data_IF_993155835850
#
_entry.id   IF_993155835850
#
_cell.length_a   1.000
_cell.length_b   1.000
_cell.length_c   1.000
_cell.angle_alpha   90.00
_cell.angle_beta   90.00
_cell.angle_gamma   90.00
#
_symmetry.space_group_name_H-M   'P 1'
#
loop_
_entity.id
_entity.type
_entity.pdbx_description
1 polymer ?
#
# COMPACT_ATOMS: atom_id res chain seq x y z
N UNK A 1 53.39 -18.47 -22.68
CA UNK A 1 53.33 -16.81 -22.01
C UNK A 1 52.33 -16.06 -23.21
N UNK A 2 51.17 -16.09 -22.54
CA UNK A 2 50.32 -15.53 -23.87
C UNK A 2 49.58 -13.98 -22.99
N UNK A 3 50.04 -13.40 -23.12
CA UNK A 3 49.50 -11.88 -22.46
C UNK A 3 48.40 -11.64 -22.90
N UNK A 4 47.03 -11.60 -21.80
CA UNK A 4 45.37 -10.91 -22.14
C UNK A 4 45.54 -9.74 -21.28
N UNK A 5 45.15 -8.43 -22.55
CA UNK A 5 45.24 -7.25 -21.69
C UNK A 5 43.81 -7.11 -21.00
N UNK A 6 43.80 -6.94 -20.30
CA UNK A 6 42.35 -6.38 -19.74
C UNK A 6 42.05 -4.99 -20.43
N UNK A 7 41.06 -5.05 -20.77
CA UNK A 7 40.09 -3.97 -21.62
C UNK A 7 39.13 -3.17 -20.35
N UNK A 8 39.91 -2.48 -19.48
CA UNK A 8 39.02 -1.66 -18.65
C UNK A 8 37.58 -0.81 -19.36
N UNK A 9 36.32 -1.66 -18.59
CA UNK A 9 35.18 -0.95 -19.26
C UNK A 9 34.68 0.10 -18.17
N UNK A 10 34.94 1.38 -18.33
CA UNK A 10 34.64 2.17 -17.54
C UNK A 10 33.05 2.62 -17.92
N UNK A 11 32.46 2.40 -16.60
CA UNK A 11 30.57 2.64 -16.87
C UNK A 11 30.06 3.85 -16.38
N UNK A 12 30.56 4.74 -17.06
CA UNK A 12 29.91 6.22 -16.28
C UNK A 12 28.71 5.93 -16.02
N UNK A 13 28.73 6.57 -14.65
CA UNK A 13 27.68 6.73 -13.70
C UNK A 13 26.35 7.92 -14.76
N UNK A 14 25.20 7.72 -15.05
CA UNK A 14 24.16 8.40 -15.75
C UNK A 14 23.00 8.68 -14.10
N UNK A 15 23.39 9.33 -13.36
CA UNK A 15 22.97 9.80 -12.17
C UNK A 15 21.96 10.96 -12.77
N UNK A 16 21.14 11.75 -12.42
CA UNK A 16 20.04 13.21 -13.40
C UNK A 16 20.18 13.07 -14.27
N UNK A 17 18.64 12.94 -14.82
CA UNK A 17 17.92 13.70 -15.32
C UNK A 17 16.48 13.27 -15.59
N UNK A 18 15.47 13.36 -16.00
CA UNK A 18 14.62 13.28 -16.13
C UNK A 18 13.28 13.26 -15.24
N UNK A 19 13.47 13.90 -13.57
CA UNK A 19 12.62 14.44 -13.10
C UNK A 19 12.07 15.46 -13.53
N UNK A 20 11.26 15.32 -14.79
CA UNK A 20 10.54 16.90 -15.45
C UNK A 20 9.71 16.34 -16.33
N UNK A 21 8.86 15.61 -15.98
CA UNK A 21 7.32 15.26 -17.45
C UNK A 21 6.37 14.85 -16.69
N UNK A 22 5.63 15.39 -15.77
CA UNK A 22 4.20 14.79 -15.18
C UNK A 22 3.53 16.73 -14.51
N UNK A 23 3.66 17.53 -15.00
CA UNK A 23 3.00 18.62 -14.94
C UNK A 23 2.63 19.35 -16.41
N UNK A 24 2.28 18.57 -17.42
CA UNK A 24 1.01 18.75 -18.22
C UNK A 24 0.07 17.85 -18.89
N UNK A 25 -0.90 17.62 -17.94
CA UNK A 25 -2.25 17.38 -18.21
C UNK A 25 -3.35 17.23 -17.54
N UNK A 26 -3.89 17.92 -16.61
CA UNK A 26 -4.98 18.65 -16.69
C UNK A 26 -5.38 19.85 -16.30
N UNK A 27 -5.61 20.48 -17.43
CA UNK A 27 -5.84 22.02 -18.17
C UNK A 27 -6.91 21.85 -19.14
N UNK A 28 -7.70 21.53 -18.96
CA UNK A 28 -8.98 22.14 -19.87
C UNK A 28 -10.45 21.31 -18.86
N UNK A 29 -11.71 22.16 -18.97
CA UNK A 29 -12.47 21.47 -18.47
C UNK A 29 -13.27 22.16 -17.63
N UNK A 30 -13.40 23.12 -16.87
CA UNK A 30 -14.44 24.08 -16.54
C UNK A 30 -14.53 25.84 -16.84
N UNK A 31 -15.64 25.65 -17.86
CA UNK A 31 -16.13 27.13 -18.31
C UNK A 31 -17.44 26.68 -18.32
N UNK A 32 -17.94 27.75 -17.59
CA UNK A 32 -19.32 28.14 -17.51
C UNK A 32 -20.21 27.37 -15.60
N UNK A 33 -19.94 28.51 -15.20
CA UNK A 33 -21.53 28.78 -14.34
C UNK A 33 -21.67 29.95 -13.67
N UNK A 34 -20.99 31.01 -14.25
CA UNK A 34 -21.93 32.23 -13.45
C UNK A 34 -23.24 32.28 -12.88
N UNK A 35 -23.34 32.63 -12.14
CA UNK A 35 -25.06 32.45 -11.48
C UNK A 35 -24.91 33.30 -9.89
N UNK A 36 -24.97 34.37 -9.75
CA UNK A 36 -26.29 35.30 -8.94
C UNK A 36 -25.26 34.61 -7.08
N UNK A 37 -24.69 36.39 -6.70
CA UNK A 37 -25.08 37.00 -5.72
C UNK A 37 -26.54 37.05 -5.34
N UNK A 38 -26.99 36.68 -4.37
CA UNK A 38 -28.33 36.50 -3.72
C UNK A 38 -28.08 36.79 -2.59
N UNK A 39 -28.47 37.84 -2.10
CA UNK A 39 -28.67 38.72 -0.83
C UNK A 39 -30.00 38.24 -0.19
N UNK A 40 -29.65 37.16 0.94
CA UNK A 40 -30.38 37.36 2.06
C UNK A 40 -29.41 36.62 3.47
N UNK A 41 -29.75 37.86 4.07
CA UNK A 41 -30.48 38.48 5.55
C UNK A 41 -29.81 37.91 6.50
N UNK A 42 -29.76 38.66 7.39
CA UNK A 42 -29.73 38.57 8.97
C UNK A 42 -31.05 37.61 9.22
N UNK A 43 -30.78 36.44 9.88
CA UNK A 43 -31.50 35.30 10.34
C UNK A 43 -31.32 35.58 12.12
N UNK A 44 -31.70 36.36 13.02
CA UNK A 44 -31.97 36.82 14.53
C UNK A 44 -31.72 35.89 15.01
N UNK A 45 -30.57 35.58 16.02
CA UNK A 45 -30.80 34.91 16.89
C UNK A 45 -31.93 35.10 17.71
N UNK A 46 -32.21 33.40 18.42
CA UNK A 46 -33.29 32.88 19.28
C UNK A 46 -32.96 31.60 19.78
N UNK A 47 -31.53 31.28 20.26
CA UNK A 47 -31.45 29.70 20.86
C UNK A 47 -32.17 30.26 22.74
N UNK A 48 -33.21 29.60 22.54
CA UNK A 48 -33.70 28.86 23.83
C UNK A 48 -32.12 27.98 25.16
N UNK A 49 -32.55 29.62 25.76
CA UNK A 49 -31.31 28.68 27.25
C UNK A 49 -32.12 27.39 27.71
N UNK A 50 -31.82 26.28 27.25
CA UNK A 50 -31.78 25.06 28.22
C UNK A 50 -31.28 24.90 28.84
N UNK A 51 -31.85 24.88 30.07
CA UNK A 51 -31.49 24.56 31.29
C UNK A 51 -30.64 23.38 31.12
N UNK A 52 -29.00 23.56 31.38
CA UNK A 52 -28.05 22.55 31.84
C UNK A 52 -28.46 21.65 32.97
N UNK A 53 -29.53 20.62 32.61
CA UNK A 53 -29.81 19.73 33.90
C UNK A 53 -28.32 19.12 33.56
N UNK A 54 -27.60 19.01 34.45
CA UNK A 54 -26.28 18.23 34.88
C UNK A 54 -26.46 16.49 35.19
N UNK A 55 -26.36 16.07 34.12
CA UNK A 55 -26.63 14.42 34.26
C UNK A 55 -25.42 14.01 34.56
N UNK A 56 -25.75 13.00 35.51
CA UNK A 56 -24.50 12.43 36.32
C UNK A 56 -23.26 11.80 35.05
N UNK A 57 -22.17 12.10 35.45
CA UNK A 57 -21.12 11.52 34.22
C UNK A 57 -21.46 9.93 33.83
N UNK A 58 -22.16 9.47 32.46
CA UNK A 58 -22.30 8.42 32.15
C UNK A 58 -20.92 7.77 32.17
N UNK A 59 -21.10 6.12 32.55
CA UNK A 59 -19.96 5.42 33.05
C UNK A 59 -19.30 5.35 31.56
N UNK A 60 -17.58 5.32 31.69
CA UNK A 60 -16.74 5.53 30.63
C UNK A 60 -16.95 3.77 29.58
N UNK A 61 -17.14 3.68 28.45
CA UNK A 61 -17.69 2.90 27.50
C UNK A 61 -16.67 1.85 27.68
N UNK A 62 -16.72 0.52 27.67
CA UNK A 62 -15.52 -0.52 28.06
C UNK A 62 -14.79 -0.83 27.29
N UNK A 63 -13.15 -0.83 27.57
CA UNK A 63 -11.92 -0.52 26.52
C UNK A 63 -12.42 -1.75 25.77
N UNK A 64 -12.59 -1.55 24.52
CA UNK A 64 -12.79 -3.27 23.01
C UNK A 64 -11.39 -3.84 23.54
N UNK A 65 -11.84 -5.32 23.35
CA UNK A 65 -10.67 -6.29 23.47
C UNK A 65 -9.93 -6.13 22.50
N UNK A 66 -8.36 -6.16 22.79
CA UNK A 66 -7.59 -6.37 21.84
C UNK A 66 -7.41 -7.64 20.67
N UNK A 67 -8.30 -8.21 20.57
CA UNK A 67 -8.72 -9.25 19.45
C UNK A 67 -9.42 -8.70 18.84
N UNK A 68 -10.43 -7.62 19.05
CA UNK A 68 -11.40 -7.10 18.15
C UNK A 68 -11.23 -5.93 17.64
N UNK A 69 -9.81 -5.57 18.06
CA UNK A 69 -9.03 -4.05 17.29
C UNK A 69 -7.90 -4.91 16.24
N UNK A 70 -8.08 -6.08 16.09
CA UNK A 70 -6.80 -6.94 14.97
C UNK A 70 -8.08 -7.75 13.91
N UNK A 71 -7.21 -7.09 12.84
CA UNK A 71 -7.75 -7.24 11.56
C UNK A 71 -6.94 -8.35 11.03
N UNK A 72 -7.37 -9.66 10.78
CA UNK A 72 -7.17 -10.88 9.76
C UNK A 72 -8.16 -11.20 8.59
N UNK A 73 -6.70 -11.27 7.51
CA UNK A 73 -7.57 -11.16 6.54
C UNK A 73 -6.47 -12.45 5.74
N UNK A 74 -7.14 -12.66 4.73
CA UNK A 74 -6.28 -14.27 4.00
C UNK A 74 -6.71 -14.21 2.82
N UNK A 75 -5.79 -14.53 1.78
CA UNK A 75 -6.40 -14.29 0.12
C UNK A 75 -5.17 -15.40 -0.32
N UNK A 76 -6.10 -15.73 -1.83
CA UNK A 76 -5.45 -16.02 -2.92
C UNK A 76 -5.52 -15.64 -4.39
N UNK A 77 -4.45 -15.29 -4.93
CA UNK A 77 -4.48 -15.14 -5.77
C UNK A 77 -4.27 -16.18 -7.19
N UNK A 78 -4.86 -16.34 -7.83
CA UNK A 78 -4.79 -17.25 -8.97
C UNK A 78 -4.67 -16.46 -10.66
N UNK A 79 -4.22 -17.11 -11.55
CA UNK A 79 -4.26 -16.21 -12.41
C UNK A 79 -4.80 -17.40 -13.79
N UNK A 80 -5.34 -16.96 -14.89
CA UNK A 80 -5.48 -18.17 -16.09
C UNK A 80 -4.87 -17.02 -17.32
N UNK A 81 -4.23 -17.32 -18.10
CA UNK A 81 -3.31 -16.98 -19.05
C UNK A 81 -3.42 -17.99 -20.59
N UNK A 82 -3.96 -17.21 -21.65
CA UNK A 82 -3.95 -17.68 -23.15
C UNK A 82 -2.97 -17.25 -23.85
N UNK A 83 -2.31 -17.72 -24.32
CA UNK A 83 -0.96 -17.10 -25.33
C UNK A 83 -1.19 -17.70 -26.41
N UNK A 84 -1.52 -17.14 -27.50
CA UNK A 84 -1.68 -17.50 -28.93
C UNK A 84 -0.49 -17.56 -29.63
N UNK A 85 0.91 -17.42 -29.46
CA UNK A 85 1.91 -16.84 -29.97
C UNK A 85 3.10 -18.01 -29.86
N UNK A 86 3.25 -18.83 -28.78
CA UNK A 86 3.97 -19.92 -28.81
C UNK A 86 3.69 -21.19 -28.91
N UNK A 87 4.53 -21.66 -29.69
CA UNK A 87 4.76 -23.20 -29.79
C UNK A 87 5.08 -24.02 -28.70
N UNK A 88 4.49 -25.13 -28.71
CA UNK A 88 4.87 -26.28 -27.56
C UNK A 88 6.49 -26.86 -27.01
N UNK A 89 7.10 -26.17 -26.22
CA UNK A 89 6.50 -26.24 -24.69
C UNK A 89 6.53 -24.74 -24.05
N UNK A 90 5.27 -24.40 -23.63
CA UNK A 90 4.82 -23.09 -23.82
C UNK A 90 4.95 -22.68 -22.19
N UNK A 91 6.51 -22.90 -21.67
CA UNK A 91 6.71 -23.09 -20.06
C UNK A 91 7.99 -22.63 -19.69
N UNK A 92 8.50 -21.59 -18.70
CA UNK A 92 10.05 -21.04 -18.02
C UNK A 92 10.03 -20.04 -18.78
N UNK A 93 9.76 -19.55 -20.42
CA UNK A 93 10.47 -18.23 -20.72
C UNK A 93 10.13 -16.95 -20.55
N UNK A 94 9.14 -16.33 -19.33
CA UNK A 94 8.98 -15.40 -19.19
C UNK A 94 9.44 -15.64 -17.18
N UNK A 95 9.78 -16.78 -16.60
CA UNK A 95 10.31 -16.99 -15.29
C UNK A 95 11.59 -16.02 -14.90
N UNK A 96 11.95 -14.99 -15.35
CA UNK A 96 13.48 -13.97 -15.23
C UNK A 96 12.50 -12.87 -14.71
N UNK A 97 11.31 -12.36 -15.47
CA UNK A 97 10.72 -10.45 -15.31
C UNK A 97 9.61 -10.57 -14.82
N UNK A 98 8.57 -11.48 -15.10
CA UNK A 98 6.92 -11.77 -15.05
C UNK A 98 6.84 -12.61 -13.97
N UNK A 99 6.14 -12.62 -12.65
CA UNK A 99 5.95 -13.06 -11.81
C UNK A 99 4.47 -13.97 -11.67
N UNK A 100 3.75 -13.73 -13.15
CA UNK A 100 2.61 -14.19 -13.44
C UNK A 100 2.26 -13.98 -15.38
N UNK A 101 2.48 -15.04 -15.17
CA UNK A 101 2.54 -15.79 -17.37
C UNK A 101 4.13 -16.20 -17.70
N UNK A 102 4.52 -16.84 -16.91
CA UNK A 102 5.71 -17.96 -17.12
C UNK A 102 5.36 -18.92 -17.98
N UNK A 103 4.00 -19.77 -18.05
CA UNK A 103 3.27 -20.64 -18.34
C UNK A 103 1.91 -20.58 -19.00
N UNK A 104 1.65 -20.81 -20.33
CA UNK A 104 0.12 -20.75 -20.64
C UNK A 104 -0.88 -21.95 -19.81
N UNK A 105 -1.62 -21.19 -19.10
CA UNK A 105 -2.65 -21.78 -18.52
C UNK A 105 -3.31 -21.45 -17.25
N UNK A 106 -3.39 -22.14 -16.34
CA UNK A 106 -3.84 -21.84 -14.71
C UNK A 106 -2.82 -21.60 -13.95
N UNK A 107 -2.41 -20.73 -13.48
CA UNK A 107 -1.76 -20.81 -12.18
C UNK A 107 -1.93 -19.93 -11.03
N UNK A 108 -1.72 -20.35 -9.79
CA UNK A 108 -1.52 -19.97 -8.56
C UNK A 108 -0.35 -19.09 -8.58
N UNK A 109 -0.57 -17.75 -8.19
CA UNK A 109 0.10 -16.55 -8.11
C UNK A 109 1.14 -16.54 -6.67
N UNK A 110 0.22 -16.28 -5.83
CA UNK A 110 0.41 -16.75 -4.24
C UNK A 110 -1.26 -16.37 -3.39
N UNK A 111 -0.72 -16.99 -2.10
CA UNK A 111 -1.45 -16.90 -1.13
C UNK A 111 -1.38 -15.85 0.10
N UNK A 112 -1.80 -15.19 0.81
CA UNK A 112 -1.33 -14.26 1.42
C UNK A 112 -2.19 -14.41 2.94
N UNK A 113 -1.62 -13.68 4.35
CA UNK A 113 -1.96 -13.41 5.02
C UNK A 113 -1.48 -12.20 5.52
N UNK A 114 -2.65 -11.68 6.07
CA UNK A 114 -2.37 -10.25 6.53
C UNK A 114 -2.92 -9.76 7.82
N UNK A 115 -2.27 -9.53 8.83
CA UNK A 115 -2.58 -9.11 10.19
C UNK A 115 -2.34 -7.38 10.64
N UNK A 116 -3.54 -6.64 10.71
CA UNK A 116 -3.49 -5.18 10.90
C UNK A 116 -3.66 -4.80 12.24
N UNK A 117 -2.74 -4.31 13.17
CA UNK A 117 -3.45 -3.24 14.60
C UNK A 117 -3.38 -2.14 14.41
N UNK A 118 -4.46 -1.41 14.58
CA UNK A 118 -4.65 0.10 14.52
C UNK A 118 -3.74 0.75 15.54
N UNK A 119 -2.69 1.86 15.13
CA UNK A 119 -1.91 2.54 16.27
C UNK A 119 -2.61 2.95 17.49
N UNK A 120 -2.99 2.53 18.66
CA UNK A 120 -3.49 3.90 19.69
C UNK A 120 -2.54 3.34 20.94
N UNK A 121 -1.52 4.02 21.25
CA UNK A 121 -0.72 4.59 20.59
C UNK A 121 0.21 3.93 19.99
N UNK A 122 0.20 2.73 19.76
CA UNK A 122 1.38 2.14 19.06
C UNK A 122 0.53 0.34 18.18
N UNK A 123 0.63 -0.09 17.56
CA UNK A 123 -0.14 -0.79 16.51
C UNK A 123 1.13 -0.90 15.07
N UNK A 124 0.64 -1.77 14.29
CA UNK A 124 1.54 -2.36 13.21
C UNK A 124 0.54 -3.50 12.26
N UNK A 125 1.50 -3.69 11.03
CA UNK A 125 0.75 -4.72 10.20
C UNK A 125 1.68 -6.34 9.68
N UNK A 126 1.79 -6.95 9.82
CA UNK A 126 2.25 -7.91 9.17
C UNK A 126 1.23 -8.52 7.93
N UNK A 127 2.38 -8.47 6.81
CA UNK A 127 1.60 -9.45 5.39
C UNK A 127 2.82 -10.45 4.89
N UNK A 128 2.45 -11.46 5.05
CA UNK A 128 2.98 -12.95 4.51
C UNK A 128 2.48 -12.97 3.48
N UNK A 129 3.42 -13.66 2.87
CA UNK A 129 3.11 -14.21 0.81
C UNK A 129 3.76 -15.56 1.12
N UNK A 130 3.05 -16.32 -0.24
CA UNK A 130 3.84 -17.60 -0.38
C UNK A 130 3.19 -18.04 -1.94
N UNK A 131 4.10 -18.47 -2.39
CA UNK A 131 4.02 -18.74 -3.97
C UNK A 131 4.99 -18.40 -4.90
N UNK A 132 4.57 -18.98 -6.06
CA UNK A 132 5.97 -18.40 -7.01
C UNK A 132 6.35 -17.15 -7.24
N UNK A 133 5.08 -16.43 -7.07
CA UNK A 133 5.27 -14.78 -7.48
C UNK A 133 5.78 -14.32 -5.98
N UNK A 134 5.80 -14.88 -4.88
CA UNK A 134 6.35 -14.34 -3.65
C UNK A 134 8.07 -14.60 -3.65
N UNK A 135 8.57 -15.31 -4.45
CA UNK A 135 9.63 -15.83 -4.57
C UNK A 135 10.60 -14.86 -5.55
N UNK A 136 10.07 -14.26 -6.61
CA UNK A 136 9.98 -12.94 -8.10
C UNK A 136 10.00 -11.96 -7.01
N UNK A 137 9.13 -11.52 -6.34
CA UNK A 137 9.10 -10.33 -5.15
C UNK A 137 10.43 -9.85 -4.29
N UNK A 138 10.56 -10.97 -3.43
CA UNK A 138 11.27 -10.71 -2.31
C UNK A 138 12.57 -11.82 -2.61
N UNK A 139 12.82 -11.77 -3.67
CA UNK A 139 14.09 -12.89 -4.10
C UNK A 139 15.49 -12.60 -3.97
N UNK A 140 15.95 -11.29 -3.89
CA UNK A 140 16.98 -10.62 -2.82
C UNK A 140 17.06 -10.84 -1.55
N UNK A 141 15.80 -11.40 -1.22
CA UNK A 141 16.17 -11.66 0.49
C UNK A 141 16.60 -13.09 1.24
N UNK A 142 17.47 -13.09 2.17
CA UNK A 142 18.03 -14.00 2.93
C UNK A 142 16.64 -14.84 3.27
N UNK A 143 16.24 -16.21 3.32
CA UNK A 143 16.00 -17.11 4.09
C UNK A 143 14.46 -16.87 3.48
N UNK A 144 14.05 -16.83 5.85
CA UNK A 144 12.87 -16.90 5.59
C UNK A 144 11.88 -15.05 5.30
N UNK A 145 12.88 -14.27 4.96
CA UNK A 145 12.07 -13.18 5.40
C UNK A 145 11.60 -12.75 3.50
N UNK A 146 11.91 -13.90 2.80
CA UNK A 146 10.82 -13.88 1.42
C UNK A 146 10.00 -13.45 1.60
N UNK A 147 9.23 -14.83 2.41
CA UNK A 147 7.12 -14.79 2.90
C UNK A 147 7.21 -13.57 3.50
N UNK A 148 7.90 -12.31 3.85
CA UNK A 148 7.36 -11.44 4.53
C UNK A 148 7.94 -10.25 3.51
N UNK A 149 6.62 -9.67 3.24
CA UNK A 149 6.13 -8.50 2.37
C UNK A 149 6.37 -7.25 3.00
N UNK A 150 5.19 -7.06 4.02
CA UNK A 150 5.66 -5.92 4.75
C UNK A 150 5.51 -6.38 6.50
N UNK A 151 6.36 -5.32 6.90
CA UNK A 151 5.92 -6.17 8.39
C UNK A 151 7.24 -4.92 9.32
N UNK A 152 6.03 -3.88 9.89
CA UNK A 152 5.98 -2.91 10.28
C UNK A 152 5.25 -2.23 11.30
N UNK A 153 6.00 -2.05 12.70
CA UNK A 153 5.52 -1.17 14.17
C UNK A 153 5.24 0.05 13.77
N UNK A 154 3.95 0.80 13.68
CA UNK A 154 3.58 2.03 14.14
C UNK A 154 3.75 2.64 15.29
N UNK A 155 4.24 3.60 15.41
CA UNK A 155 3.80 4.70 16.75
C UNK A 155 2.96 5.94 16.53
N UNK A 156 1.98 6.09 16.87
CA UNK A 156 0.76 7.55 17.19
C UNK A 156 1.44 8.29 18.62
N UNK A 157 2.00 9.17 18.46
CA UNK A 157 2.37 10.07 19.79
C UNK A 157 0.81 11.07 19.62
N UNK A 158 0.63 10.60 21.02
CA UNK A 158 -1.40 11.67 21.08
C UNK A 158 -2.08 10.00 21.00
N UNK A 159 -1.93 8.85 20.74
CA UNK A 159 -3.08 8.15 20.37
C UNK A 159 -3.76 8.46 19.04
N UNK A 160 -5.15 8.25 19.43
CA UNK A 160 -6.41 8.10 18.57
C UNK A 160 -6.26 9.78 17.81
N UNK A 161 -5.98 10.37 19.10
CA UNK A 161 -5.77 12.06 18.90
C UNK A 161 -4.55 12.60 17.55
N UNK A 162 -3.55 11.96 17.96
CA UNK A 162 -2.11 12.36 17.40
C UNK A 162 -2.45 12.46 15.95
N UNK A 163 -1.80 13.40 15.49
CA UNK A 163 -1.54 13.61 13.93
C UNK A 163 -0.25 13.25 13.18
N UNK A 164 0.68 12.57 13.70
CA UNK A 164 1.62 12.11 13.26
C UNK A 164 1.76 10.38 13.42
N UNK A 165 2.39 9.81 12.64
CA UNK A 165 2.58 8.35 12.49
C UNK A 165 4.03 7.91 12.54
N UNK A 166 4.58 7.00 13.03
CA UNK A 166 5.87 6.66 12.86
C UNK A 166 5.96 5.39 12.52
N UNK A 167 6.78 5.31 11.46
CA UNK A 167 6.49 3.66 11.34
C UNK A 167 8.13 3.04 10.95
N UNK A 168 8.15 2.05 11.48
CA UNK A 168 9.21 1.27 11.82
C UNK A 168 9.45 -0.15 10.99
N UNK A 169 10.14 -0.71 10.25
CA UNK A 169 10.17 -2.29 9.62
C UNK A 169 10.53 -1.88 7.63
N UNK A 170 10.31 -3.64 7.42
CA UNK A 170 10.20 -3.43 6.37
C UNK A 170 8.65 -2.61 5.34
N UNK A 171 8.68 -1.98 4.27
CA UNK A 171 7.75 -1.72 3.55
C UNK A 171 7.86 -2.21 1.98
#
# INVERSE_FOLDING_TARGET
>A
MQRRSFSCFSRTSTTSQITRRLRARVLRGSAASAGLLGLMLLSTAAHAQEADEELPPLPAPPKAAWYELLELSAFVDAYASVNYNFPKPAGGANATTRAYDTDTGFALAWAGVDASFPADPVGGTLSLRWGPAADTYAGSEPGTLKQVKQAFASWKPGGADGSVTLDFGKF
#
